data_IF_228044101400
#
_entry.id   IF_228044101400
#
_cell.length_a   1.000
_cell.length_b   1.000
_cell.length_c   1.000
_cell.angle_alpha   90.00
_cell.angle_beta   90.00
_cell.angle_gamma   90.00
#
_symmetry.space_group_name_H-M   'P 1'
#
loop_
_entity.id
_entity.type
_entity.pdbx_description
1 polymer ?
#
# COMPACT_ATOMS: atom_id res chain seq x y z
N UNK A 1 -15.14 -12.04 -14.05
CA UNK A 1 -13.64 -11.65 -13.49
C UNK A 1 -14.11 -10.92 -12.43
N UNK A 2 -13.08 -11.00 -11.90
CA UNK A 2 -13.19 -10.43 -10.35
C UNK A 2 -12.31 -9.68 -10.18
N UNK A 3 -13.02 -8.15 -9.99
CA UNK A 3 -12.41 -6.83 -10.24
C UNK A 3 -11.67 -6.44 -8.27
N UNK A 4 -10.31 -6.36 -8.55
CA UNK A 4 -9.19 -5.67 -7.50
C UNK A 4 -7.98 -5.62 -7.90
N UNK A 5 -8.76 -3.79 -6.56
CA UNK A 5 -7.83 -2.47 -6.71
C UNK A 5 -6.59 -3.25 -5.33
N UNK A 6 -5.18 -2.78 -5.79
CA UNK A 6 -4.02 -3.50 -5.06
C UNK A 6 -3.29 -1.97 -4.90
N UNK A 7 -2.88 -1.59 -3.27
CA UNK A 7 -2.10 -0.71 -3.61
C UNK A 7 -0.37 -1.13 -3.74
N UNK A 8 0.02 -0.32 -4.75
CA UNK A 8 1.82 -0.32 -5.15
C UNK A 8 2.11 0.85 -4.24
N UNK A 9 3.28 0.51 -3.27
CA UNK A 9 4.16 0.85 -2.32
C UNK A 9 5.58 0.91 -3.57
N UNK A 10 6.75 1.07 -2.17
CA UNK A 10 7.94 1.32 -3.03
C UNK A 10 8.16 0.08 -3.59
N UNK A 11 8.94 0.49 -4.98
CA UNK A 11 9.42 -1.03 -6.28
C UNK A 11 9.70 -2.46 -6.03
N UNK A 12 10.74 -2.29 -4.73
CA UNK A 12 11.41 -3.49 -4.16
C UNK A 12 10.10 -4.23 -3.64
N UNK A 13 8.80 -3.99 -3.05
CA UNK A 13 7.34 -4.92 -2.96
C UNK A 13 6.72 -4.68 -3.67
N UNK A 14 6.23 -3.81 -4.61
CA UNK A 14 5.52 -4.16 -5.33
C UNK A 14 5.85 -4.82 -6.90
N UNK A 15 7.40 -5.17 -6.51
CA UNK A 15 8.32 -5.71 -8.23
C UNK A 15 6.95 -7.44 -8.64
N UNK A 16 6.89 -8.11 -7.39
CA UNK A 16 5.96 -9.23 -7.61
C UNK A 16 5.02 -9.21 -8.30
N UNK A 17 4.39 -8.19 -8.04
CA UNK A 17 2.58 -7.83 -8.76
C UNK A 17 2.79 -7.35 -9.77
N UNK A 18 4.03 -6.28 -10.22
CA UNK A 18 3.91 -6.07 -11.40
C UNK A 18 4.54 -7.30 -12.79
N UNK A 19 5.27 -7.91 -11.99
CA UNK A 19 5.62 -9.02 -12.93
C UNK A 19 4.60 -10.08 -13.43
N UNK A 20 3.80 -10.40 -12.21
CA UNK A 20 2.39 -11.24 -12.19
C UNK A 20 1.48 -10.56 -13.21
N UNK A 21 1.43 -9.42 -13.33
CA UNK A 21 0.71 -8.84 -14.27
C UNK A 21 1.27 -8.57 -15.58
N UNK A 22 2.60 -8.39 -15.97
CA UNK A 22 2.99 -8.35 -17.28
C UNK A 22 3.07 -9.59 -17.83
N UNK A 23 3.06 -11.12 -16.64
CA UNK A 23 3.29 -12.64 -17.19
C UNK A 23 1.60 -13.10 -17.57
N UNK A 24 0.40 -12.32 -17.30
CA UNK A 24 -1.13 -12.14 -17.28
C UNK A 24 -1.61 -13.43 -16.50
N UNK A 25 -0.61 -13.44 -15.43
CA UNK A 25 -1.01 -14.57 -14.13
C UNK A 25 -2.40 -14.47 -13.47
N UNK A 26 -2.93 -12.86 -13.25
CA UNK A 26 -4.00 -12.46 -13.44
C UNK A 26 -5.41 -12.73 -13.86
N UNK A 27 -5.15 -12.38 -15.26
CA UNK A 27 -6.27 -13.02 -16.39
C UNK A 27 -6.40 -14.44 -16.54
N UNK A 28 -5.37 -15.36 -16.37
CA UNK A 28 -5.51 -16.66 -16.47
C UNK A 28 -6.50 -17.50 -14.97
N UNK A 29 -6.60 -16.48 -13.62
CA UNK A 29 -7.50 -16.56 -12.38
C UNK A 29 -8.52 -15.77 -12.66
N UNK A 30 -9.05 -14.68 -14.07
CA UNK A 30 -10.03 -14.59 -14.40
C UNK A 30 -10.11 -13.40 -13.35
N UNK A 31 -8.79 -12.30 -12.89
CA UNK A 31 -8.47 -11.35 -12.10
C UNK A 31 -8.50 -10.47 -12.59
N UNK A 32 -9.21 -9.49 -12.87
CA UNK A 32 -8.71 -7.94 -13.07
C UNK A 32 -7.78 -7.08 -12.57
N UNK A 33 -7.13 -7.14 -12.49
CA UNK A 33 -5.57 -6.37 -11.07
C UNK A 33 -5.97 -4.78 -11.71
N UNK A 34 -6.33 -3.67 -10.87
CA UNK A 34 -5.97 -2.61 -10.97
C UNK A 34 -4.75 -2.29 -9.82
N UNK A 35 -3.81 -1.01 -10.19
CA UNK A 35 -2.80 -1.08 -9.09
C UNK A 35 -3.05 0.36 -8.78
N UNK A 36 -3.35 1.29 -7.85
CA UNK A 36 -3.05 2.28 -7.29
C UNK A 36 -2.03 2.80 -6.49
N UNK A 37 -0.81 4.14 -7.16
CA UNK A 37 0.33 4.12 -6.32
C UNK A 37 -0.61 4.68 -4.93
N UNK A 38 0.58 3.97 -3.96
CA UNK A 38 0.35 4.84 -2.32
C UNK A 38 0.25 6.19 -1.96
N UNK A 39 -0.08 6.53 -1.15
CA UNK A 39 0.75 8.11 -0.77
C UNK A 39 1.62 7.90 -0.08
N UNK A 40 2.48 8.73 -0.69
CA UNK A 40 4.15 8.48 0.30
C UNK A 40 3.75 9.17 1.73
N UNK A 41 4.20 8.40 2.63
CA UNK A 41 4.28 8.75 3.83
C UNK A 41 5.14 9.79 3.82
N UNK A 42 4.67 10.90 4.96
CA UNK A 42 5.37 12.31 4.93
C UNK A 42 7.05 11.80 4.94
N UNK A 43 8.09 13.00 4.54
CA UNK A 43 8.99 12.81 5.47
C UNK A 43 9.01 13.15 6.68
N UNK A 44 9.75 11.75 7.26
CA UNK A 44 10.24 11.93 8.52
C UNK A 44 11.09 12.24 8.23
N UNK A 45 11.42 13.40 9.70
CA UNK A 45 12.71 14.25 9.83
C UNK A 45 14.05 13.33 10.41
N UNK A 46 15.13 13.26 9.89
CA UNK A 46 16.19 12.38 10.48
C UNK A 46 16.57 13.37 11.83
N UNK A 47 16.98 12.18 12.79
CA UNK A 47 17.04 12.67 14.48
C UNK A 47 17.69 11.51 15.02
N UNK A 48 18.94 12.07 15.52
CA UNK A 48 19.64 11.33 16.80
C UNK A 48 18.92 10.62 17.93
N UNK A 49 17.74 11.30 18.36
CA UNK A 49 17.46 10.86 19.34
C UNK A 49 15.94 10.13 19.49
N UNK A 50 16.00 8.79 19.04
CA UNK A 50 14.94 8.53 19.57
C UNK A 50 13.34 8.71 20.39
N UNK A 51 12.88 9.69 21.01
CA UNK A 51 12.38 9.98 21.67
C UNK A 51 11.42 11.34 21.13
N UNK A 52 12.01 11.39 19.82
CA UNK A 52 11.76 12.91 19.09
C UNK A 52 10.82 12.36 18.00
N UNK A 53 10.59 10.61 17.69
CA UNK A 53 10.17 10.08 16.59
C UNK A 53 8.92 9.65 16.87
N UNK A 54 7.46 10.18 16.46
CA UNK A 54 6.55 9.06 16.77
C UNK A 54 6.52 8.18 16.35
N UNK A 55 6.57 6.93 16.88
CA UNK A 55 6.44 5.15 17.08
C UNK A 55 5.78 5.29 16.28
N UNK A 56 4.19 5.40 15.78
CA UNK A 56 3.38 5.52 14.61
C UNK A 56 3.44 6.27 13.72
N UNK A 57 4.00 5.38 12.95
CA UNK A 57 4.32 6.48 11.22
C UNK A 57 3.27 5.87 9.96
N UNK A 58 2.22 6.69 9.96
CA UNK A 58 1.33 7.12 8.84
C UNK A 58 0.17 6.25 9.17
N UNK A 59 -0.22 5.78 10.56
CA UNK A 59 -1.28 5.64 10.86
C UNK A 59 -2.59 6.80 11.28
N UNK A 60 -3.20 6.70 10.67
CA UNK A 60 -4.48 8.01 11.06
C UNK A 60 -4.98 7.30 12.92
N UNK A 61 -5.14 7.85 13.69
CA UNK A 61 -5.83 7.49 15.00
C UNK A 61 -7.39 6.74 14.26
N UNK A 62 -8.05 6.23 14.86
CA UNK A 62 -9.63 5.44 14.84
C UNK A 62 -10.42 6.91 14.52
N UNK A 63 -9.87 8.02 15.89
CA UNK A 63 -10.32 8.91 16.32
C UNK A 63 -11.13 9.95 15.16
N UNK A 64 -10.11 10.53 14.19
CA UNK A 64 -10.14 10.78 13.11
C UNK A 64 -11.45 10.72 11.95
N UNK A 65 -11.52 9.36 11.83
CA UNK A 65 -12.94 8.70 11.60
C UNK A 65 -12.49 8.75 10.28
N UNK A 66 -10.89 8.37 9.89
CA UNK A 66 -10.53 7.71 8.54
C UNK A 66 -9.80 6.36 8.18
N UNK A 67 -10.64 5.58 9.15
CA UNK A 67 -10.25 3.81 8.51
C UNK A 67 -10.69 3.73 7.73
N UNK A 68 -10.00 3.38 6.46
CA UNK A 68 -10.14 2.40 5.55
C UNK A 68 -10.85 0.76 5.92
N UNK A 69 -11.90 0.89 6.37
CA UNK A 69 -12.10 -0.57 6.56
C UNK A 69 -12.04 -1.46 5.77
N UNK A 70 -11.09 -2.18 5.30
CA UNK A 70 -11.48 -3.74 4.49
C UNK A 70 -13.17 -4.51 4.80
N UNK A 71 -13.77 -4.00 3.15
CA UNK A 71 -14.51 -5.32 4.02
C UNK A 71 -14.35 -6.61 2.79
N UNK A 72 -14.56 -7.90 3.69
CA UNK A 72 -13.84 -9.08 3.04
C UNK A 72 -15.53 -9.02 2.08
#
# INVERSE_FOLDING_TARGET
MKQVVSEISGTVFSLPWLIAKDEGLFEAEGIDMQFVRTRPSGAVPQTENPEDVNPILGHTAFEATQVSIYRA
#
